data_IF_551536192877
#
_entry.id   IF_551536192877
#
_cell.length_a   1.000
_cell.length_b   1.000
_cell.length_c   1.000
_cell.angle_alpha   90.00
_cell.angle_beta   90.00
_cell.angle_gamma   90.00
#
_symmetry.space_group_name_H-M   'P 1'
#
loop_
_entity.id
_entity.type
_entity.pdbx_description
1 polymer ?
#
# COMPACT_ATOMS: atom_id res chain seq x y z
N UNK A 1 -6.75 -7.17 10.47
CA UNK A 1 -6.99 -5.50 9.23
C UNK A 1 -7.93 -4.66 9.63
N UNK A 2 -8.96 -5.30 9.36
CA UNK A 2 -10.21 -4.47 9.18
C UNK A 2 -10.77 -3.59 10.49
N UNK A 3 -10.81 -3.91 11.44
CA UNK A 3 -10.33 -3.11 12.23
C UNK A 3 -9.68 -2.12 12.94
N UNK A 4 -8.37 -2.77 12.51
CA UNK A 4 -7.39 -1.41 12.56
C UNK A 4 -7.94 -0.47 11.49
N UNK A 5 -7.85 -0.43 10.59
CA UNK A 5 -8.10 0.81 9.18
C UNK A 5 -9.52 1.14 10.07
N UNK A 6 -10.73 0.76 10.74
CA UNK A 6 -11.20 1.43 11.03
C UNK A 6 -11.35 2.03 12.41
N UNK A 7 -10.72 1.57 12.95
CA UNK A 7 -10.34 2.45 13.93
C UNK A 7 -9.28 3.87 14.29
N UNK A 8 -8.14 3.42 12.67
CA UNK A 8 -7.25 4.83 12.48
C UNK A 8 -8.51 5.66 11.17
N UNK A 9 -9.14 5.02 10.74
CA UNK A 9 -10.00 6.37 9.81
C UNK A 9 -10.91 7.04 10.92
N UNK A 10 -11.53 6.28 12.07
CA UNK A 10 -12.30 7.04 13.34
C UNK A 10 -11.36 8.43 13.79
N UNK A 11 -9.76 8.57 13.79
CA UNK A 11 -8.81 9.01 13.90
C UNK A 11 -8.24 10.17 13.14
N UNK A 12 -8.97 10.01 12.05
CA UNK A 12 -8.85 10.85 10.93
C UNK A 12 -6.94 10.35 9.90
N UNK A 13 -6.85 9.39 10.23
CA UNK A 13 -5.63 8.54 10.02
C UNK A 13 -5.88 7.60 8.75
N UNK A 14 -5.29 8.56 7.81
CA UNK A 14 -5.61 8.00 6.42
C UNK A 14 -4.95 6.20 6.25
N UNK A 15 -5.71 5.37 6.19
CA UNK A 15 -5.09 3.73 6.51
C UNK A 15 -5.76 3.04 5.22
N UNK A 16 -5.16 2.39 4.56
CA UNK A 16 -5.87 1.28 3.67
C UNK A 16 -5.47 -0.06 3.97
N UNK A 17 -6.33 -1.26 3.39
CA UNK A 17 -6.19 -2.84 3.77
C UNK A 17 -6.20 -3.45 2.30
N UNK A 18 -5.04 -4.03 1.71
CA UNK A 18 -5.34 -4.82 0.64
C UNK A 18 -5.61 -6.19 0.79
N UNK A 19 -6.52 -6.93 1.24
CA UNK A 19 -6.66 -8.22 1.59
C UNK A 19 -7.48 -8.90 0.14
N UNK A 20 -7.67 -10.19 0.07
CA UNK A 20 -8.05 -11.16 -0.90
C UNK A 20 -9.30 -10.61 -1.08
N UNK A 21 -10.25 -10.17 -0.71
CA UNK A 21 -11.87 -9.58 -1.10
C UNK A 21 -11.53 -8.38 -1.53
N UNK A 22 -10.99 -7.40 -2.15
CA UNK A 22 -10.76 -6.35 -2.47
C UNK A 22 -11.05 -6.48 -4.02
N UNK A 23 -12.17 -5.36 -4.39
CA UNK A 23 -12.36 -5.83 -6.11
C UNK A 23 -11.27 -5.60 -6.67
N UNK A 24 -10.73 -5.85 -7.60
CA UNK A 24 -9.46 -5.43 -8.84
C UNK A 24 -9.52 -3.79 -8.73
N UNK A 25 -11.09 -3.12 -8.98
CA UNK A 25 -10.88 -2.04 -9.51
C UNK A 25 -10.93 -1.01 -8.42
N UNK A 26 -10.68 -1.33 -7.07
CA UNK A 26 -10.66 -0.58 -5.79
C UNK A 26 -9.04 -0.90 -5.58
N UNK A 27 -8.38 -1.89 -5.94
CA UNK A 27 -6.77 -2.12 -6.08
C UNK A 27 -6.61 -1.32 -6.94
N UNK A 28 -6.61 -1.30 -8.09
CA UNK A 28 -6.24 0.10 -8.87
C UNK A 28 -6.53 1.10 -8.95
N UNK A 29 -7.80 1.71 -8.32
CA UNK A 29 -8.15 2.87 -8.21
C UNK A 29 -6.46 3.34 -6.93
N UNK A 30 -6.33 2.62 -5.82
CA UNK A 30 -6.17 3.17 -4.94
C UNK A 30 -4.28 2.99 -5.39
N UNK A 31 -3.59 1.92 -6.50
CA UNK A 31 -2.33 1.94 -6.52
C UNK A 31 -2.10 3.32 -7.59
N UNK A 32 -3.34 3.41 -8.46
CA UNK A 32 -3.23 4.73 -8.74
C UNK A 32 -3.08 5.99 -8.21
N UNK A 33 -4.12 6.16 -7.09
CA UNK A 33 -3.67 7.26 -5.97
C UNK A 33 -2.07 6.82 -5.41
N UNK A 34 -0.83 6.00 -4.86
CA UNK A 34 -0.20 5.36 -4.81
C UNK A 34 1.25 6.04 -5.27
N UNK A 35 0.30 5.99 -6.92
CA UNK A 35 1.60 6.21 -8.51
C UNK A 35 1.55 7.85 -7.93
N UNK A 36 0.50 8.67 -8.14
CA UNK A 36 0.51 10.20 -8.25
C UNK A 36 1.01 10.52 -6.48
N UNK A 37 1.12 10.06 -5.64
CA UNK A 37 1.43 10.16 -4.44
C UNK A 37 2.88 10.16 -4.25
N UNK A 38 3.52 8.58 -5.00
CA UNK A 38 5.21 8.57 -5.09
C UNK A 38 5.89 9.62 -6.46
N UNK A 39 5.30 10.01 -7.17
CA UNK A 39 5.86 10.72 -8.21
C UNK A 39 5.58 12.34 -7.73
N UNK A 40 4.91 12.63 -7.24
CA UNK A 40 4.46 14.03 -6.81
C UNK A 40 6.18 14.91 -5.99
N UNK A 41 6.13 16.12 -6.42
CA UNK A 41 6.82 16.60 -5.73
C UNK A 41 7.14 17.08 -4.24
N UNK A 42 7.47 17.12 -3.60
CA UNK A 42 7.85 17.26 -2.25
C UNK A 42 6.85 18.50 -1.57
N UNK A 43 7.35 19.27 -2.71
CA UNK A 43 6.43 20.76 -2.18
C UNK A 43 4.51 20.74 -2.71
N UNK A 44 4.51 19.86 -3.31
CA UNK A 44 2.81 19.73 -3.79
C UNK A 44 2.06 19.25 -2.29
N UNK A 45 1.66 20.08 -1.54
CA UNK A 45 1.16 20.01 -0.45
C UNK A 45 -0.19 19.48 -0.57
N UNK A 46 -0.83 19.88 -1.28
CA UNK A 46 -2.23 18.85 -1.83
C UNK A 46 -2.14 17.09 -1.87
N UNK A 47 -1.26 16.92 -2.60
CA UNK A 47 -1.21 15.26 -2.87
C UNK A 47 -0.42 14.14 -1.65
N UNK A 48 0.24 15.23 -0.91
CA UNK A 48 0.65 14.57 0.82
C UNK A 48 -0.44 14.70 1.58
N UNK A 49 -1.37 15.22 1.33
CA UNK A 49 -2.64 15.71 2.38
C UNK A 49 -3.89 14.19 2.02
N UNK A 50 -3.61 13.74 0.98
CA UNK A 50 -4.34 12.51 0.91
C UNK A 50 -3.81 11.38 0.26
N UNK A 51 -2.26 11.29 1.15
CA UNK A 51 -1.48 9.95 0.96
C UNK A 51 -1.86 9.11 2.15
N UNK A 52 -2.26 7.88 1.96
CA UNK A 52 -1.86 6.87 3.03
C UNK A 52 -1.02 6.70 3.80
N UNK A 53 -0.91 7.10 4.94
CA UNK A 53 -0.29 7.00 6.08
C UNK A 53 0.49 5.73 6.22
N UNK A 54 -0.61 4.68 6.35
CA UNK A 54 -0.15 2.86 6.68
C UNK A 54 -0.96 2.22 5.38
N UNK A 55 -0.23 1.47 5.29
CA UNK A 55 -0.62 0.10 4.38
C UNK A 55 -0.76 -0.77 4.42
N UNK A 56 -1.61 -1.36 5.06
CA UNK A 56 -1.96 -3.51 5.60
C UNK A 56 -2.03 -3.92 4.77
N UNK A 57 -0.94 -5.13 4.51
CA UNK A 57 -1.28 -5.89 3.15
C UNK A 57 -1.33 -7.53 3.76
N UNK A 58 -2.08 -8.57 3.35
CA UNK A 58 -1.35 -9.61 3.80
C UNK A 58 -0.30 -10.68 3.49
N UNK A 59 0.07 -11.49 3.57
CA UNK A 59 1.16 -11.76 3.16
C UNK A 59 1.50 -12.47 1.70
N UNK A 60 -0.49 -13.18 1.47
CA UNK A 60 -0.40 -13.98 0.67
C UNK A 60 -0.42 -12.50 -0.67
N UNK A 61 -1.42 -11.96 -0.20
CA UNK A 61 -1.08 -10.34 -1.62
C UNK A 61 0.05 -9.68 -1.69
N UNK A 62 0.80 -10.07 -0.56
CA UNK A 62 2.37 -9.32 -0.95
C UNK A 62 3.62 -10.58 -1.95
N UNK A 63 3.53 -11.68 -1.42
CA UNK A 63 3.58 -13.12 -2.50
C UNK A 63 3.23 -13.49 -4.03
N UNK A 64 1.72 -12.76 -3.75
CA UNK A 64 1.27 -13.27 -5.63
C UNK A 64 1.92 -11.54 -6.09
N UNK A 65 1.95 -10.41 -5.25
CA UNK A 65 2.10 -9.69 -6.25
C UNK A 65 3.43 -9.66 -6.34
N UNK A 66 4.53 -10.77 -5.98
CA UNK A 66 5.92 -10.66 -6.15
C UNK A 66 5.93 -11.25 -7.35
N UNK A 67 5.40 -12.36 -7.14
CA UNK A 67 5.25 -13.59 -8.41
C UNK A 67 4.58 -13.16 -9.69
N UNK A 68 3.65 -12.52 -9.74
CA UNK A 68 2.94 -11.83 -11.32
C UNK A 68 4.23 -11.29 -11.76
N UNK A 69 4.22 -12.25 -12.89
CA UNK A 69 5.40 -11.39 -13.91
C UNK A 69 4.67 -10.41 -14.61
N UNK A 70 5.68 -9.47 -15.36
CA UNK A 70 5.61 -8.12 -16.14
C UNK A 70 4.81 -8.15 -17.08
N UNK A 71 3.71 -8.55 -17.47
CA UNK A 71 3.30 -8.52 -18.48
C UNK A 71 1.73 -7.81 -18.47
N UNK A 72 1.44 -6.98 -17.23
CA UNK A 72 0.46 -6.03 -16.94
C UNK A 72 0.65 -4.70 -17.60
N UNK A 73 -0.37 -3.74 -17.91
CA UNK A 73 -0.19 -2.52 -18.39
C UNK A 73 -0.44 -1.56 -17.32
N UNK A 74 -0.63 -1.97 -16.01
CA UNK A 74 -0.84 -1.35 -14.71
C UNK A 74 0.43 -2.22 -13.77
N UNK A 75 1.06 -1.39 -12.50
CA UNK A 75 1.63 -1.39 -11.83
C UNK A 75 1.30 -1.95 -10.90
N UNK A 76 2.26 -3.14 -10.83
CA UNK A 76 1.96 -4.33 -9.76
C UNK A 76 2.25 -3.34 -7.92
N UNK A 77 2.00 -4.24 -7.04
CA UNK A 77 2.23 -3.87 -5.87
C UNK A 77 4.06 -3.72 -5.31
N UNK A 78 4.32 -4.83 -6.03
CA UNK A 78 5.84 -4.85 -6.27
C UNK A 78 6.78 -3.60 -6.66
N UNK A 79 6.22 -3.10 -8.10
CA UNK A 79 6.77 -2.26 -8.14
C UNK A 79 6.51 -1.06 -7.74
N UNK A 80 4.99 -0.55 -7.36
CA UNK A 80 4.60 -0.05 -5.95
C UNK A 80 5.44 0.64 -5.11
N UNK A 81 5.45 -0.36 -4.48
CA UNK A 81 6.76 -0.22 -3.05
C UNK A 81 8.11 -0.18 -3.77
N UNK A 82 8.79 -0.64 -4.92
CA UNK A 82 9.62 -0.12 -5.76
C UNK A 82 10.15 1.61 -6.13
N UNK A 83 8.66 1.94 -6.36
CA UNK A 83 8.55 3.60 -6.63
C UNK A 83 8.87 4.05 -5.53
N UNK A 84 7.84 4.31 -4.32
CA UNK A 84 7.88 4.43 -3.51
C UNK A 84 9.30 4.52 -2.80
N UNK A 85 10.03 3.52 -2.72
CA UNK A 85 11.49 3.58 -1.59
C UNK A 85 12.25 4.63 -2.95
N UNK A 86 12.06 4.20 -3.69
CA UNK A 86 13.55 5.07 -4.78
C UNK A 86 12.84 6.69 -5.10
N UNK A 87 11.62 6.84 -4.39
CA UNK A 87 11.39 8.26 -4.19
C UNK A 87 11.46 8.60 -2.77
N UNK A 88 11.82 8.00 -1.72
CA UNK A 88 11.82 8.17 -0.30
C UNK A 88 10.63 8.38 0.64
N UNK A 89 9.37 7.69 -0.26
CA UNK A 89 8.03 7.68 0.75
C UNK A 89 7.83 6.65 1.11
N UNK A 90 8.09 5.64 0.77
CA UNK A 90 8.55 3.99 2.29
C UNK A 90 9.13 4.55 3.41
N UNK A 91 7.91 4.54 4.47
CA UNK A 91 8.67 4.72 5.46
C UNK A 91 9.37 3.97 6.40
N UNK A 92 8.14 2.54 6.92
CA UNK A 92 9.20 1.60 7.37
C UNK A 92 8.23 -0.24 6.74
N UNK A 93 8.99 -1.29 7.17
CA UNK A 93 7.82 -2.22 7.06
C UNK A 93 7.55 -2.63 8.51
N UNK A 94 6.36 -2.79 8.88
CA UNK A 94 5.54 -3.48 10.08
C UNK A 94 5.27 -4.63 9.60
N UNK A 95 5.84 -5.76 10.55
CA UNK A 95 5.61 -7.18 10.50
C UNK A 95 4.64 -7.23 11.52
N UNK A 96 3.05 -7.26 11.83
CA UNK A 96 2.29 -7.71 12.40
C UNK A 96 1.96 -9.48 12.81
N UNK A 97 2.14 -9.79 14.13
CA UNK A 97 1.85 -11.02 14.31
C UNK A 97 3.51 -11.60 14.09
N UNK A 98 4.14 -11.19 14.36
CA UNK A 98 5.80 -11.65 14.00
C UNK A 98 6.15 -13.36 14.61
N UNK A 99 5.26 -13.48 15.47
CA UNK A 99 5.60 -14.77 16.06
C UNK A 99 4.42 -16.11 15.43
N UNK A 100 3.99 -15.81 14.26
CA UNK A 100 3.60 -16.49 13.26
C UNK A 100 4.66 -17.17 12.36
N UNK A 101 6.05 -16.76 12.48
CA UNK A 101 7.19 -16.73 11.53
C UNK A 101 7.79 -18.14 12.07
N UNK A 102 7.94 -18.66 13.32
CA UNK A 102 8.19 -19.69 13.88
C UNK A 102 7.79 -21.01 13.87
N UNK A 103 8.04 -22.28 13.44
CA UNK A 103 7.46 -23.24 13.55
C UNK A 103 7.56 -23.72 15.37
#
# INVERSE_FOLDING_TARGET
MKDQVDALRKKNIPAVALHGDLSWSEERQFLQTLERFATSAPSASTAAANAPCLLYVSPEKLVNALERTQNSSFISLAEMLTLLFQNNKLGSFVIDEAHCVSE
#
